data_IF_615284618383
#
_entry.id   IF_615284618383
#
_cell.length_a   1.000
_cell.length_b   1.000
_cell.length_c   1.000
_cell.angle_alpha   90.00
_cell.angle_beta   90.00
_cell.angle_gamma   90.00
#
_symmetry.space_group_name_H-M   'P 1'
#
loop_
_entity.id
_entity.type
_entity.pdbx_description
1 polymer ?
#
# COMPACT_ATOMS: atom_id res chain seq x y z
N UNK A 1 -17.60 5.93 1.47
CA UNK A 1 -17.43 5.24 2.49
C UNK A 1 -16.04 6.17 3.12
N UNK A 2 -14.86 6.46 3.71
CA UNK A 2 -13.57 6.26 4.11
C UNK A 2 -13.27 5.85 5.49
N UNK A 3 -12.10 4.94 4.80
CA UNK A 3 -11.12 4.45 6.45
C UNK A 3 -9.81 4.91 6.79
N UNK A 4 -9.22 5.13 7.73
CA UNK A 4 -7.87 5.54 7.81
C UNK A 4 -7.37 5.12 8.75
N UNK A 5 -5.75 4.35 7.87
CA UNK A 5 -5.15 4.00 8.86
C UNK A 5 -3.58 4.21 9.45
N UNK A 6 -3.19 4.69 10.29
CA UNK A 6 -2.38 5.15 10.85
C UNK A 6 -0.90 3.45 10.69
N UNK A 7 -0.05 3.78 9.98
CA UNK A 7 1.25 2.65 10.10
C UNK A 7 2.17 3.01 11.19
N UNK A 8 2.04 1.72 11.96
CA UNK A 8 3.80 1.40 12.87
C UNK A 8 4.49 1.10 11.70
N UNK A 9 5.93 1.22 12.26
CA UNK A 9 6.81 0.83 11.68
C UNK A 9 7.38 -0.71 12.69
N UNK A 10 8.00 -1.46 11.70
CA UNK A 10 8.21 -3.13 12.61
C UNK A 10 9.16 -2.85 13.61
N UNK A 11 9.48 -3.08 14.86
CA UNK A 11 10.48 -2.26 15.67
C UNK A 11 11.43 -3.98 15.64
N UNK A 12 11.09 -4.94 15.61
CA UNK A 12 12.20 -5.64 15.81
C UNK A 12 13.84 -5.54 15.18
N UNK A 13 13.92 -4.62 14.17
CA UNK A 13 15.25 -5.06 13.45
C UNK A 13 15.50 -3.35 13.52
N UNK A 14 14.63 -2.45 14.24
CA UNK A 14 14.77 -0.84 13.98
C UNK A 14 16.24 -0.46 14.39
N UNK A 15 17.19 -0.86 15.43
CA UNK A 15 17.93 -0.04 15.84
C UNK A 15 19.06 -0.57 15.08
N UNK A 16 19.17 -2.15 14.31
CA UNK A 16 20.26 -2.35 13.71
C UNK A 16 20.27 -1.90 12.29
N UNK A 17 18.66 -1.20 11.79
CA UNK A 17 18.39 -0.63 10.19
C UNK A 17 18.84 0.50 10.59
N UNK A 18 18.38 1.43 11.89
CA UNK A 18 18.99 2.79 11.90
C UNK A 18 20.57 3.15 11.58
N UNK A 19 21.16 1.77 12.08
CA UNK A 19 22.75 1.73 12.32
C UNK A 19 23.34 1.70 10.85
N UNK A 20 22.53 0.62 9.62
CA UNK A 20 22.55 0.49 8.35
C UNK A 20 22.75 1.74 7.43
N UNK A 21 21.19 2.84 7.67
CA UNK A 21 20.88 3.92 7.28
C UNK A 21 21.80 5.32 7.77
N UNK A 22 22.81 4.79 8.58
CA UNK A 22 23.05 5.74 9.37
C UNK A 22 22.52 7.11 10.60
N UNK A 23 21.32 6.86 11.00
CA UNK A 23 20.43 7.64 11.64
C UNK A 23 20.14 6.96 13.27
N UNK A 24 19.35 7.62 13.75
CA UNK A 24 18.99 7.15 15.15
C UNK A 24 17.60 5.89 14.91
N UNK A 25 17.55 5.15 16.05
CA UNK A 25 15.93 4.60 15.84
C UNK A 25 14.80 5.22 16.21
N UNK A 26 14.82 6.27 17.46
CA UNK A 26 14.14 7.63 17.64
C UNK A 26 13.78 8.35 16.08
N UNK A 27 14.53 8.19 15.20
CA UNK A 27 14.50 9.26 13.98
C UNK A 27 13.55 8.69 12.86
N UNK A 28 13.94 6.75 13.09
CA UNK A 28 12.94 5.86 11.76
C UNK A 28 11.66 6.15 12.84
N UNK A 29 11.41 5.79 14.24
CA UNK A 29 10.02 6.07 14.69
C UNK A 29 8.99 7.13 14.26
N UNK A 30 9.69 8.17 14.00
CA UNK A 30 9.19 9.34 14.06
C UNK A 30 8.48 9.44 12.49
N UNK A 31 9.07 8.49 11.38
CA UNK A 31 8.21 8.69 10.09
C UNK A 31 7.21 8.21 10.71
N UNK A 32 5.98 9.12 10.04
CA UNK A 32 4.57 8.80 10.07
C UNK A 32 3.80 8.58 8.55
N UNK A 33 3.21 7.71 8.94
CA UNK A 33 2.73 6.82 7.49
C UNK A 33 1.37 7.13 7.61
N UNK A 34 -0.15 7.39 6.88
CA UNK A 34 -1.45 7.55 7.13
C UNK A 34 -1.48 6.77 5.58
N UNK A 35 -3.07 5.45 5.30
CA UNK A 35 -3.11 5.28 4.34
C UNK A 35 -4.93 5.53 4.62
N UNK A 36 -5.68 6.34 3.62
CA UNK A 36 -7.01 6.41 3.40
C UNK A 36 -7.64 5.52 2.29
N UNK A 37 -8.18 4.58 2.84
CA UNK A 37 -9.34 3.83 1.85
C UNK A 37 -10.27 4.58 1.72
N UNK A 38 -11.25 4.50 0.69
CA UNK A 38 -12.30 5.74 0.21
C UNK A 38 -13.19 4.75 -0.85
N UNK A 39 -14.28 4.34 -0.94
CA UNK A 39 -15.00 3.83 -1.75
C UNK A 39 -15.44 5.84 -2.33
N UNK A 40 -15.11 5.60 -3.86
CA UNK A 40 -15.63 6.70 -4.49
C UNK A 40 -16.75 5.66 -6.02
N UNK A 41 -17.84 6.87 -5.57
CA UNK A 41 -19.02 5.87 -6.43
C UNK A 41 -18.69 6.43 -7.83
N UNK A 42 -18.27 7.63 -8.04
CA UNK A 42 -17.98 8.23 -9.39
C UNK A 42 -16.69 8.89 -10.05
N UNK A 43 -16.80 8.97 -11.50
CA UNK A 43 -17.33 8.58 -12.56
C UNK A 43 -17.29 7.25 -12.48
N UNK A 44 -16.57 6.67 -11.95
CA UNK A 44 -16.34 4.81 -12.19
C UNK A 44 -16.46 4.75 -10.35
N UNK A 45 -17.33 3.73 -10.11
CA UNK A 45 -17.30 3.22 -8.48
C UNK A 45 -15.76 2.29 -7.96
N UNK A 46 -14.90 2.58 -7.28
CA UNK A 46 -13.70 1.78 -6.61
C UNK A 46 -12.98 2.58 -5.27
N UNK A 47 -12.33 1.78 -5.22
CA UNK A 47 -11.97 1.67 -4.01
C UNK A 47 -10.46 2.65 -4.42
N UNK A 48 -10.38 3.87 -3.65
CA UNK A 48 -9.09 4.88 -3.50
C UNK A 48 -8.30 4.55 -2.47
N UNK A 49 -6.91 4.40 -2.78
CA UNK A 49 -6.24 4.18 -1.77
C UNK A 49 -5.15 5.97 -1.43
N UNK A 50 -4.93 6.10 -0.44
CA UNK A 50 -3.75 7.55 -0.83
C UNK A 50 -3.06 7.07 0.53
N UNK A 51 -1.76 7.04 -0.10
CA UNK A 51 -0.66 7.02 1.06
C UNK A 51 -0.30 8.26 1.53
N UNK A 52 0.26 8.94 2.49
CA UNK A 52 0.65 10.13 2.78
C UNK A 52 1.86 9.72 3.69
N UNK A 53 2.84 9.97 3.29
CA UNK A 53 4.72 9.50 3.96
C UNK A 53 5.00 11.29 4.77
N UNK A 54 5.06 11.24 5.71
CA UNK A 54 5.98 12.36 6.43
C UNK A 54 7.36 11.78 6.95
N UNK A 55 8.25 12.18 6.42
CA UNK A 55 9.62 12.16 6.58
C UNK A 55 10.51 13.11 7.74
N UNK A 56 10.54 13.04 8.68
CA UNK A 56 11.00 13.65 10.05
C UNK A 56 12.08 14.65 10.11
N UNK A 57 13.23 14.30 8.77
CA UNK A 57 14.14 15.06 8.77
C UNK A 57 14.54 15.26 7.33
N UNK A 58 15.16 15.91 6.47
CA UNK A 58 15.78 16.11 5.33
C UNK A 58 16.91 15.68 5.00
N UNK A 59 17.45 15.09 6.16
CA UNK A 59 18.88 13.89 5.86
C UNK A 59 18.45 12.58 5.69
N UNK A 60 17.28 12.20 6.42
CA UNK A 60 16.98 10.89 6.31
C UNK A 60 15.94 10.69 4.90
N UNK A 61 15.22 12.15 4.62
CA UNK A 61 14.60 12.11 3.22
C UNK A 61 15.23 11.93 1.99
N UNK A 62 16.86 12.30 1.80
CA UNK A 62 17.75 12.36 1.33
C UNK A 62 18.07 10.97 0.72
N UNK A 63 17.77 10.09 1.83
CA UNK A 63 18.31 8.28 2.01
C UNK A 63 17.06 7.55 1.17
N UNK A 64 15.77 8.24 1.58
CA UNK A 64 14.88 7.38 0.66
C UNK A 64 14.59 7.08 -0.72
N UNK A 65 14.65 6.21 -1.18
CA UNK A 65 14.24 5.68 -2.55
C UNK A 65 12.86 5.81 -2.93
N UNK A 66 12.61 7.18 -3.06
CA UNK A 66 11.10 8.04 -3.59
C UNK A 66 11.34 7.66 -5.37
N UNK A 67 11.07 7.24 -6.51
CA UNK A 67 11.48 7.23 -7.52
C UNK A 67 10.38 8.14 -7.94
N UNK A 68 10.96 8.38 -9.20
CA UNK A 68 10.22 10.19 -9.81
C UNK A 68 8.89 8.93 -10.77
N UNK A 69 8.01 9.60 -10.66
CA UNK A 69 6.80 9.06 -11.71
C UNK A 69 7.13 8.86 -12.96
N UNK A 70 6.85 7.94 -13.66
CA UNK A 70 7.12 8.12 -14.85
C UNK A 70 6.16 7.60 -15.77
N UNK A 71 5.48 8.30 -16.70
CA UNK A 71 4.06 7.28 -17.78
C UNK A 71 4.36 6.56 -18.62
N UNK A 72 6.04 5.92 -19.00
CA UNK A 72 6.24 5.42 -20.08
C UNK A 72 6.05 4.04 -19.20
N UNK A 73 5.97 3.97 -17.61
CA UNK A 73 6.86 3.15 -16.97
C UNK A 73 5.51 2.32 -16.30
N UNK A 74 4.28 3.02 -16.42
CA UNK A 74 2.80 2.50 -15.83
C UNK A 74 2.34 1.24 -16.50
N UNK A 75 2.67 -0.11 -15.68
CA UNK A 75 2.42 -0.90 -15.59
C UNK A 75 2.62 -2.51 -15.34
N UNK A 76 2.25 -3.05 -15.70
CA UNK A 76 2.41 -4.66 -14.57
C UNK A 76 4.40 -4.76 -14.45
N UNK A 77 4.89 -5.13 -12.96
CA UNK A 77 6.23 -5.41 -13.07
C UNK A 77 6.05 -6.63 -11.80
N UNK A 78 6.77 -7.54 -11.97
CA UNK A 78 6.97 -8.30 -10.65
C UNK A 78 8.00 -7.71 -9.69
N UNK A 79 8.04 -8.43 -8.64
CA UNK A 79 8.90 -7.95 -7.76
C UNK A 79 9.23 -6.38 -7.14
N UNK A 80 7.89 -5.84 -7.03
CA UNK A 80 8.14 -4.56 -6.57
C UNK A 80 8.64 -4.57 -4.72
N UNK A 81 8.50 -5.58 -4.60
CA UNK A 81 8.66 -5.64 -2.76
C UNK A 81 9.51 -5.02 -2.29
N UNK A 82 11.01 -5.52 -3.33
CA UNK A 82 12.04 -5.29 -3.14
C UNK A 82 12.85 -3.59 -3.24
N UNK A 83 11.69 -2.67 -3.89
CA UNK A 83 12.05 -1.25 -3.26
C UNK A 83 11.10 -0.98 -2.65
N UNK A 84 10.66 0.37 -2.52
CA UNK A 84 9.91 1.43 -1.94
C UNK A 84 8.40 0.51 -2.09
N UNK A 85 7.50 0.30 -1.89
CA UNK A 85 6.24 -0.34 -2.14
C UNK A 85 5.19 -0.16 -1.46
N UNK A 86 4.12 0.04 -1.92
CA UNK A 86 2.61 0.78 -1.45
C UNK A 86 2.30 -0.34 -1.62
N UNK A 87 1.49 -1.51 -0.81
CA UNK A 87 1.04 -2.39 -0.67
C UNK A 87 -0.02 -2.21 -0.06
N UNK A 88 -1.26 -3.25 -0.31
CA UNK A 88 -2.75 -3.45 0.16
C UNK A 88 -2.85 -4.80 -0.04
N UNK A 89 -3.33 -5.65 1.10
CA UNK A 89 -4.69 -7.20 1.58
C UNK A 89 -5.67 -6.94 1.23
N UNK A 90 -6.33 -7.70 0.43
CA UNK A 90 -7.55 -7.49 0.81
C UNK A 90 -8.67 -8.73 0.90
N UNK A 91 -8.92 -9.05 1.54
CA UNK A 91 -9.38 -10.91 1.89
C UNK A 91 -11.31 -10.28 2.45
N UNK A 92 -11.82 -11.65 2.39
CA UNK A 92 -13.27 -11.79 2.57
C UNK A 92 -13.59 -12.72 1.66
N UNK A 93 -15.08 -13.22 1.73
CA UNK A 93 -15.91 -14.45 1.04
C UNK A 93 -15.62 -14.12 -0.37
N UNK A 94 -16.05 -15.39 -0.75
CA UNK A 94 -16.20 -15.16 -2.37
C UNK A 94 -17.18 -14.66 -2.46
N UNK A 95 -17.66 -13.86 -3.68
CA UNK A 95 -19.21 -13.14 -4.16
C UNK A 95 -19.89 -14.82 -4.56
N UNK A 96 -20.85 -15.33 -4.30
CA UNK A 96 -21.87 -16.47 -4.55
C UNK A 96 -22.12 -16.28 -5.92
N UNK A 97 -21.57 -16.73 -6.63
CA UNK A 97 -22.66 -16.89 -8.25
C UNK A 97 -23.11 -18.15 -8.18
N UNK A 98 -23.95 -18.30 -9.09
CA UNK A 98 -25.04 -19.03 -9.16
C UNK A 98 -24.37 -20.60 -10.26
N UNK A 99 -22.82 -20.42 -10.58
CA UNK A 99 -22.20 -21.59 -10.34
C UNK A 99 -21.46 -22.16 -9.52
N UNK A 100 -21.24 -21.66 -8.20
CA UNK A 100 -21.36 -22.65 -7.01
C UNK A 100 -19.81 -23.28 -6.69
N UNK A 101 -18.95 -22.21 -7.47
CA UNK A 101 -17.06 -22.53 -7.13
C UNK A 101 -17.08 -21.91 -5.66
N UNK A 102 -16.49 -22.53 -4.81
CA UNK A 102 -15.97 -21.63 -3.59
C UNK A 102 -14.93 -21.08 -3.74
N UNK A 103 -14.37 -19.73 -3.98
CA UNK A 103 -12.98 -19.36 -3.57
C UNK A 103 -12.52 -19.81 -1.97
N UNK A 104 -11.51 -20.47 -1.95
CA UNK A 104 -11.47 -20.60 -0.52
C UNK A 104 -11.63 -19.31 0.35
N UNK A 105 -12.07 -19.44 1.63
CA UNK A 105 -11.92 -18.42 2.78
C UNK A 105 -10.89 -17.65 3.05
N UNK A 106 -9.94 -18.80 2.74
CA UNK A 106 -8.53 -17.82 3.06
C UNK A 106 -8.00 -17.11 2.32
N UNK A 107 -8.54 -17.47 0.88
CA UNK A 107 -7.77 -16.84 -0.03
C UNK A 107 -8.19 -15.12 0.35
N UNK A 108 -6.74 -14.39 -0.80
CA UNK A 108 -6.53 -13.27 -0.46
C UNK A 108 -6.33 -12.69 -1.93
N UNK A 109 -5.95 -11.23 -1.89
CA UNK A 109 -5.15 -10.69 -3.24
C UNK A 109 -4.45 -9.80 -2.63
N UNK A 110 -3.24 -9.48 -3.03
CA UNK A 110 -2.30 -8.26 -2.57
C UNK A 110 -1.98 -8.17 -3.71
N UNK A 111 -2.12 -6.21 -3.66
CA UNK A 111 -1.65 -5.45 -4.75
C UNK A 111 -0.33 -4.50 -4.00
N UNK A 112 0.34 -4.66 -5.25
CA UNK A 112 1.57 -3.72 -4.69
C UNK A 112 2.01 -3.03 -6.13
N UNK A 113 2.53 -1.31 -5.55
CA UNK A 113 2.41 -0.20 -6.32
C UNK A 113 3.88 0.18 -6.25
N UNK A 114 4.73 0.23 -6.89
CA UNK A 114 5.92 1.24 -6.83
C UNK A 114 5.49 2.84 -7.32
N UNK A 115 5.91 4.00 -6.31
CA UNK A 115 5.48 5.45 -6.62
C UNK A 115 5.85 5.76 -7.94
N UNK A 116 6.32 5.04 -8.90
CA UNK A 116 6.75 5.34 -10.36
C UNK A 116 5.62 4.94 -11.12
N UNK A 117 4.60 4.10 -10.43
CA UNK A 117 3.38 4.01 -11.41
C UNK A 117 3.68 2.32 -11.97
N UNK A 118 4.40 1.36 -11.69
CA UNK A 118 4.62 0.10 -11.79
C UNK A 118 3.64 -0.36 -10.72
N UNK A 119 2.92 -1.41 -11.02
CA UNK A 119 2.10 -2.41 -9.87
C UNK A 119 1.66 -4.10 -10.80
N UNK A 120 1.82 -4.62 -9.28
CA UNK A 120 1.34 -6.33 -9.91
C UNK A 120 0.30 -6.43 -8.73
N UNK A 121 -0.20 -6.91 -8.89
CA UNK A 121 -1.69 -7.44 -8.47
C UNK A 121 -1.66 -9.21 -8.32
N UNK A 122 -1.47 -9.79 -7.20
CA UNK A 122 -1.62 -11.38 -6.77
C UNK A 122 -2.76 -12.00 -6.02
N UNK A 123 -3.04 -13.04 -6.57
CA UNK A 123 -4.10 -13.79 -5.75
C UNK A 123 -3.41 -15.10 -5.42
N UNK A 124 -3.57 -15.38 -3.81
CA UNK A 124 -3.49 -16.25 -3.08
C UNK A 124 -4.63 -16.92 -2.86
N UNK A 125 -4.53 -18.30 -2.77
CA UNK A 125 -5.35 -19.36 -1.83
C UNK A 125 -5.82 -19.62 -0.77
N UNK A 126 -4.57 -19.24 -0.03
CA UNK A 126 -4.53 -19.16 1.38
C UNK A 126 -3.09 -18.47 1.88
N UNK A 127 -2.46 -18.31 3.22
CA UNK A 127 -1.03 -17.89 3.16
C UNK A 127 0.03 -18.19 1.93
N UNK A 128 0.35 -17.25 1.73
CA UNK A 128 1.22 -17.43 0.74
C UNK A 128 1.41 -18.87 -0.14
N UNK A 129 0.11 -19.56 -0.69
CA UNK A 129 0.02 -20.20 -1.17
C UNK A 129 -0.69 -19.52 -2.53
N UNK A 130 -0.35 -19.72 -3.22
CA UNK A 130 1.10 -21.13 -4.13
C UNK A 130 1.86 -19.75 -3.69
N UNK A 131 2.57 -21.03 -3.50
CA UNK A 131 3.98 -20.52 -3.26
C UNK A 131 5.34 -20.33 -4.09
N UNK A 132 4.90 -19.79 -5.29
CA UNK A 132 5.59 -19.74 -6.55
C UNK A 132 5.91 -18.09 -6.53
N UNK A 133 7.25 -17.69 -7.09
CA UNK A 133 7.97 -16.71 -7.36
C UNK A 133 8.22 -16.48 -8.52
N UNK A 134 7.57 -15.13 -9.40
CA UNK A 134 7.31 -14.10 -8.58
C UNK A 134 5.62 -15.13 -8.14
N UNK A 135 4.99 -14.39 -6.96
CA UNK A 135 3.26 -14.94 -6.94
C UNK A 135 2.30 -15.49 -8.56
N UNK A 136 1.54 -15.66 -8.59
CA UNK A 136 0.77 -15.81 -9.41
C UNK A 136 -0.23 -14.22 -9.76
N UNK A 137 -0.07 -14.30 -11.13
CA UNK A 137 -0.55 -12.60 -11.12
C UNK A 137 -2.42 -12.96 -11.11
N UNK A 138 -2.46 -11.85 -10.72
CA UNK A 138 -4.16 -11.78 -10.67
C UNK A 138 -4.49 -11.17 -12.30
N UNK A 139 -5.95 -11.85 -12.73
CA UNK A 139 -6.36 -12.08 -13.76
C UNK A 139 -8.02 -11.43 -13.65
N UNK A 140 -8.74 -10.84 -14.66
CA UNK A 140 -9.42 -10.60 -14.72
C UNK A 140 -10.35 -11.98 -15.02
N UNK A 141 -11.79 -12.42 -14.91
CA UNK A 141 -12.52 -13.44 -14.95
C UNK A 141 -12.25 -14.66 -16.35
N UNK A 142 -12.43 -13.34 -17.18
CA UNK A 142 -12.26 -14.14 -18.66
C UNK A 142 -10.72 -15.06 -18.64
N UNK A 143 -9.79 -14.65 -17.79
CA UNK A 143 -8.46 -14.53 -17.93
C UNK A 143 -7.31 -14.27 -18.74
N UNK A 144 -8.25 -13.76 -19.94
CA UNK A 144 -7.16 -12.72 -20.99
C UNK A 144 -6.21 -11.37 -20.58
N UNK A 145 -6.44 -10.48 -19.64
CA UNK A 145 -5.83 -9.60 -19.07
C UNK A 145 -5.72 -9.42 -17.83
N UNK A 146 -4.43 -8.94 -17.37
CA UNK A 146 -4.35 -8.96 -15.65
C UNK A 146 -5.21 -7.97 -15.49
N UNK A 147 -5.73 -7.97 -14.47
CA UNK A 147 -6.10 -6.71 -13.07
C UNK A 147 -5.19 -5.64 -13.26
N UNK A 148 -5.77 -4.48 -13.81
CA UNK A 148 -5.00 -3.33 -13.51
C UNK A 148 -5.45 -2.37 -12.05
N UNK A 149 -4.31 -1.59 -11.84
CA UNK A 149 -5.06 -0.21 -11.11
C UNK A 149 -5.00 1.40 -11.89
N UNK A 150 -5.64 2.05 -11.31
CA UNK A 150 -5.86 3.46 -12.14
C UNK A 150 -4.88 4.21 -10.95
N UNK A 151 -4.30 5.11 -11.79
CA UNK A 151 -3.47 6.21 -10.50
C UNK A 151 -4.16 7.33 -11.16
N UNK A 152 -4.52 8.11 -9.77
CA UNK A 152 -5.20 9.58 -9.62
C UNK A 152 -4.42 10.93 -9.51
N UNK A 153 -3.33 10.98 -9.52
CA UNK A 153 -2.18 11.47 -9.57
C UNK A 153 -1.13 11.44 -10.31
N UNK A 154 -1.10 11.59 -11.73
CA UNK A 154 -0.01 11.19 -12.73
C UNK A 154 1.03 12.24 -12.53
N UNK A 155 0.54 13.23 -11.71
CA UNK A 155 1.43 14.69 -11.87
C UNK A 155 1.68 15.23 -10.68
N UNK A 156 1.63 14.45 -9.56
CA UNK A 156 2.20 14.86 -8.06
C UNK A 156 4.14 14.64 -8.18
N UNK A 157 4.51 15.26 -9.15
CA UNK A 157 5.96 15.74 -8.84
C UNK A 157 5.99 16.88 -7.69
N UNK A 158 6.78 16.97 -6.75
CA UNK A 158 6.81 17.90 -5.36
C UNK A 158 7.20 19.44 -6.06
N UNK A 159 6.94 20.21 -6.21
CA UNK A 159 7.30 21.44 -5.74
C UNK A 159 7.49 21.15 -4.21
N UNK A 160 8.70 21.64 -3.59
CA UNK A 160 9.05 21.86 -1.93
C UNK A 160 8.48 22.99 -1.61
N UNK A 161 7.01 22.88 -1.85
CA UNK A 161 6.62 24.18 -0.49
C UNK A 161 6.81 24.44 0.29
N UNK A 162 7.86 25.59 0.20
CA UNK A 162 8.57 26.35 1.64
C UNK A 162 6.97 27.04 2.07
N UNK A 163 6.47 26.71 3.17
CA UNK A 163 6.17 27.68 3.84
C UNK A 163 6.38 28.94 4.09
N UNK A 164 6.53 29.61 2.89
CA UNK A 164 6.90 31.14 2.93
C UNK A 164 5.27 32.02 3.70
N UNK A 165 4.89 31.94 4.63
CA UNK A 165 4.72 33.33 5.28
C UNK A 165 4.50 32.87 7.10
N UNK A 166 5.40 33.47 7.77
CA UNK A 166 5.66 34.02 9.17
C UNK A 166 5.12 33.05 10.26
N UNK A 167 5.95 32.72 11.24
CA UNK A 167 6.18 33.08 12.47
C UNK A 167 7.50 33.18 13.03
N UNK A 168 8.46 34.29 12.96
CA UNK A 168 9.58 33.22 14.41
C UNK A 168 9.42 32.72 15.13
N UNK A 169 9.51 31.43 14.84
CA UNK A 169 10.02 30.56 16.17
C UNK A 169 10.77 29.24 15.95
N UNK A 170 11.91 29.44 16.65
CA UNK A 170 13.37 28.82 16.94
C UNK A 170 13.18 26.91 16.18
N UNK A 171 13.92 26.75 15.28
CA UNK A 171 14.08 25.52 14.86
C UNK A 171 13.05 24.86 14.45
N UNK A 172 12.17 25.22 13.13
CA UNK A 172 11.50 24.70 12.25
C UNK A 172 12.52 23.38 11.60
N UNK A 173 11.58 22.37 12.12
CA UNK A 173 12.07 21.13 11.04
C UNK A 173 11.36 21.28 10.12
N UNK A 174 11.89 20.99 8.96
CA UNK A 174 11.70 20.69 7.55
C UNK A 174 10.78 19.60 7.24
N UNK A 175 9.88 19.22 7.68
CA UNK A 175 9.11 18.00 7.55
C UNK A 175 9.30 17.54 5.61
N UNK A 176 9.26 16.40 5.43
CA UNK A 176 9.59 16.11 4.25
C UNK A 176 8.08 15.27 3.63
N UNK A 177 6.91 15.77 2.98
CA UNK A 177 5.80 14.39 2.86
C UNK A 177 6.45 14.11 1.36
N UNK A 178 5.20 12.99 1.01
CA UNK A 178 5.54 12.13 0.16
C UNK A 178 4.06 11.84 -0.29
N UNK A 179 3.66 11.72 -1.46
CA UNK A 179 2.20 11.36 -1.51
C UNK A 179 1.80 10.16 -2.86
N UNK A 180 0.82 9.33 -3.13
CA UNK A 180 0.43 8.25 -3.95
C UNK A 180 -0.91 8.30 -3.76
N UNK A 181 -1.49 8.18 -4.49
CA UNK A 181 -3.08 7.53 -4.88
C UNK A 181 -2.95 7.07 -6.17
N UNK A 182 -3.99 5.46 -5.83
CA UNK A 182 -3.95 5.17 -7.17
C UNK A 182 -5.71 4.12 -6.07
N UNK A 183 -6.15 3.53 -7.24
CA UNK A 183 -7.47 2.63 -6.98
C UNK A 183 -7.90 1.51 -8.07
N UNK A 184 -8.32 0.78 -7.12
CA UNK A 184 -9.07 -0.97 -7.98
C UNK A 184 -10.25 -0.30 -7.78
N UNK A 185 -10.82 -1.18 -9.58
CA UNK A 185 -12.20 -1.19 -9.10
C UNK A 185 -13.11 -2.34 -8.77
N UNK A 186 -14.23 -1.52 -8.42
CA UNK A 186 -15.44 -2.64 -7.93
C UNK A 186 -16.28 -2.73 -8.13
N UNK A 187 -16.84 -4.04 -7.95
CA UNK A 187 -18.43 -4.32 -8.40
C UNK A 187 -19.04 -4.16 -6.83
N UNK A 188 -20.47 -3.14 -7.28
CA UNK A 188 -21.54 -3.37 -6.24
C UNK A 188 -21.90 -4.43 -6.15
N UNK A 189 -22.31 -4.74 -4.55
CA UNK A 189 -23.15 -6.02 -4.20
C UNK A 189 -24.56 -5.06 -3.43
N UNK A 190 -25.48 -5.60 -2.88
CA UNK A 190 -26.56 -5.58 -1.88
C UNK A 190 -25.71 -5.45 -0.50
N UNK A 191 -27.09 -4.22 -0.39
CA UNK A 191 -26.40 -4.03 1.36
C UNK A 191 -25.72 -3.10 1.41
N UNK A 192 -24.91 -2.40 0.62
CA UNK A 192 -24.02 -1.72 0.24
C UNK A 192 -22.66 -2.36 0.42
N UNK A 193 -22.32 -3.24 0.13
CA UNK A 193 -21.19 -4.07 0.05
C UNK A 193 -20.46 -4.01 -1.34
N UNK A 194 -19.04 -4.14 -1.09
CA UNK A 194 -18.32 -3.92 -2.25
C UNK A 194 -17.46 -5.51 -2.50
N UNK A 195 -17.47 -5.90 -3.66
CA UNK A 195 -15.98 -6.66 -4.37
C UNK A 195 -15.20 -6.38 -5.28
N UNK A 196 -13.85 -6.77 -5.06
CA UNK A 196 -13.03 -6.69 -5.92
C UNK A 196 -12.81 -8.41 -6.66
N UNK A 197 -12.56 -8.37 -7.47
CA UNK A 197 -12.30 -9.39 -8.32
C UNK A 197 -13.11 -10.87 -7.93
N UNK A 198 -14.27 -11.30 -7.66
CA UNK A 198 -15.18 -11.36 -7.07
C UNK A 198 -14.93 -11.94 -5.63
N UNK A 199 -14.23 -11.52 -4.89
CA UNK A 199 -14.53 -11.15 -3.09
C UNK A 199 -14.68 -10.03 -2.71
N UNK A 200 -15.69 -10.68 -1.76
CA UNK A 200 -16.10 -8.96 -1.04
C UNK A 200 -15.22 -8.56 0.14
N UNK A 201 -15.02 -7.41 0.15
CA UNK A 201 -13.85 -6.70 0.97
C UNK A 201 -14.60 -6.90 2.31
N UNK A 202 -14.08 -7.43 2.83
CA UNK A 202 -14.64 -8.04 4.67
C UNK A 202 -13.25 -7.25 5.67
N UNK A 203 -12.02 -7.33 4.71
CA UNK A 203 -10.43 -7.03 5.56
C UNK A 203 -10.01 -6.50 4.88
N UNK A 204 -9.39 -5.34 5.49
CA UNK A 204 -8.34 -4.57 4.46
C UNK A 204 -7.14 -4.31 5.57
N UNK A 205 -6.04 -4.38 4.84
CA UNK A 205 -4.53 -4.53 5.29
C UNK A 205 -3.15 -3.61 4.08
N UNK A 206 -3.50 -1.95 4.69
CA UNK A 206 -2.90 -1.19 3.76
C UNK A 206 -1.34 -1.44 4.73
N UNK A 207 -0.09 -1.90 3.52
CA UNK A 207 1.09 -1.42 4.31
C UNK A 207 1.84 -0.39 3.59
N UNK A 208 3.17 -0.34 3.52
CA UNK A 208 4.43 -0.30 3.17
C UNK A 208 5.80 -0.72 3.64
N UNK A 209 6.65 -0.92 2.26
CA UNK A 209 7.86 -1.37 2.33
C UNK A 209 8.69 0.27 1.94
N UNK A 210 9.23 0.74 2.74
CA UNK A 210 10.05 1.99 2.31
C UNK A 210 11.71 1.67 2.32
N UNK A 211 12.44 1.72 0.97
CA UNK A 211 13.64 1.60 0.84
C UNK A 211 14.28 2.57 1.45
N UNK A 212 15.50 2.56 1.97
CA UNK A 212 16.69 3.68 2.22
C UNK A 212 17.69 3.02 2.12
N UNK A 213 18.07 3.92 1.52
CA UNK A 213 19.62 3.10 0.32
C UNK A 213 19.06 1.50 0.23
N UNK A 214 20.01 0.66 1.31
CA UNK A 214 19.58 -0.84 0.45
C UNK A 214 19.01 -1.38 2.06
N UNK A 215 18.45 -0.62 3.05
CA UNK A 215 17.57 -1.02 4.03
C UNK A 215 16.10 -1.14 3.93
N UNK A 216 15.15 -1.94 4.07
CA UNK A 216 14.11 -2.07 4.14
C UNK A 216 13.74 -1.47 5.28
N UNK A 217 12.74 -1.12 5.48
CA UNK A 217 11.71 -0.44 6.57
C UNK A 217 10.06 -0.86 6.37
N UNK A 218 9.56 -1.34 7.28
CA UNK A 218 8.29 -2.40 7.24
C UNK A 218 7.19 -2.06 7.93
N UNK A 219 6.19 -0.68 7.27
CA UNK A 219 5.28 -0.55 8.18
C UNK A 219 3.95 -0.81 7.76
N UNK A 220 2.86 -1.03 8.85
CA UNK A 220 1.74 -1.71 8.78
C UNK A 220 0.83 -1.69 10.22
N UNK A 221 -0.49 -1.42 9.89
CA UNK A 221 -1.64 -0.57 11.12
C UNK A 221 -1.29 -1.83 12.46
N UNK A 222 -0.80 -2.82 11.66
CA UNK A 222 -0.59 -3.91 13.22
C UNK A 222 0.55 -4.88 12.47
N UNK A 223 1.65 -5.36 13.33
CA UNK A 223 2.29 -6.38 12.46
C UNK A 223 1.97 -7.75 13.22
N UNK A 224 3.00 -8.50 12.55
CA UNK A 224 3.20 -10.16 13.19
C UNK A 224 4.80 -9.81 13.80
N UNK A 225 5.37 -10.62 14.63
CA UNK A 225 6.67 -10.35 14.81
C UNK A 225 7.41 -12.33 14.16
N UNK A 226 8.01 -12.27 13.85
CA UNK A 226 8.56 -10.88 13.06
C UNK A 226 7.64 -10.51 11.66
N UNK A 227 7.88 -9.59 11.09
CA UNK A 227 7.25 -8.73 10.34
C UNK A 227 6.51 -9.68 8.96
N UNK A 228 5.47 -9.63 8.78
CA UNK A 228 4.83 -10.63 7.70
C UNK A 228 3.38 -9.91 7.72
N UNK A 229 2.88 -9.01 6.63
CA UNK A 229 1.98 -8.64 6.18
C UNK A 229 1.07 -9.75 5.22
N UNK A 230 1.54 -10.82 5.06
CA UNK A 230 0.45 -11.89 4.77
C UNK A 230 -0.18 -12.61 5.88
N UNK A 231 0.05 -12.03 7.53
CA UNK A 231 -0.56 -12.60 8.60
C UNK A 231 -2.15 -12.17 8.31
N UNK A 232 -3.23 -12.64 7.66
CA UNK A 232 -3.93 -12.38 7.90
C UNK A 232 -4.95 -11.97 9.34
N UNK A 233 -4.48 -12.28 10.38
CA UNK A 233 -4.70 -12.33 11.61
C UNK A 233 -4.36 -10.89 12.51
N UNK A 234 -3.83 -10.25 11.77
CA UNK A 234 -3.01 -8.83 11.73
C UNK A 234 -4.00 -7.66 10.79
N UNK A 235 -5.18 -8.71 10.30
CA UNK A 235 -5.64 -7.27 9.29
C UNK A 235 -6.83 -6.37 9.65
N UNK A 236 -7.32 -5.10 9.15
CA UNK A 236 -8.16 -5.09 9.92
C UNK A 236 -9.74 -4.85 9.26
N UNK A 237 -10.89 -5.11 10.31
CA UNK A 237 -12.06 -5.02 9.36
C UNK A 237 -12.14 -3.93 8.81
N UNK A 238 -12.64 -4.16 7.36
CA UNK A 238 -13.33 -3.00 6.32
C UNK A 238 -15.00 -2.39 6.81
N UNK A 239 -14.69 -1.11 7.05
CA UNK A 239 -15.81 -0.46 7.29
C UNK A 239 -16.61 0.50 6.42
N UNK A 240 -15.98 -0.05 5.24
CA UNK A 240 -16.42 0.50 4.42
C UNK A 240 -18.15 0.44 2.91
#
# INVERSE_FOLDING_TARGET
>A
MSQTFTLCIATDTIVDDAQKIGVTADELSRIHIQVTAKIVPQPTLHLQLTYYIDVPTPSLAAKLDWPTWQTKQVGFSDYLWEETCLECFIKGSPVKDEAGYPKNAASYVEINASPDGRYALYQFDSYRNPSTLPPSPLYHIDKQERVGIHWANESLQRSPTYNSLSIKSSRASTLTRYERCFGILLNPLPKQQYAFNNTVIEYIHPCVILKFNETALYFAPCHASPPDFHNAHHWSKFEG
#
